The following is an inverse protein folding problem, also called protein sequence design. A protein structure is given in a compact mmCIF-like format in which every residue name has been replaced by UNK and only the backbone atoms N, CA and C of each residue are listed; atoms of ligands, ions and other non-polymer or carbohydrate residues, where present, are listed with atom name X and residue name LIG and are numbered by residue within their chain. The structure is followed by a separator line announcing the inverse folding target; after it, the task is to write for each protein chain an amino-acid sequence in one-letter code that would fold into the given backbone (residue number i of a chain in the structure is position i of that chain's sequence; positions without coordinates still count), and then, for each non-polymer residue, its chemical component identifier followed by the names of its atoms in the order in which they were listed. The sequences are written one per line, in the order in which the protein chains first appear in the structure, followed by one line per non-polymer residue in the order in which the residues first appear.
data_IF_771953155416
#
_entry.id   IF_771953155416
#
_cell.length_a   1.000
_cell.length_b   1.000
_cell.length_c   1.000
_cell.angle_alpha   90.00
_cell.angle_beta   90.00
_cell.angle_gamma   90.00
#
_symmetry.space_group_name_H-M   'P 1'
#
loop_
_entity.id
_entity.type
_entity.pdbx_description
1 polymer ?
#
# COMPACT_ATOMS: atom_id res chain seq x y z
N UNK A 1 17.05 19.12 -3.71
CA UNK A 1 16.33 18.91 -2.94
C UNK A 1 16.44 18.01 -1.90
N UNK A 2 15.76 18.00 -0.70
CA UNK A 2 16.01 17.23 0.58
C UNK A 2 14.99 16.19 0.19
N UNK A 3 15.19 14.91 0.02
CA UNK A 3 14.50 13.55 0.26
C UNK A 3 14.40 12.94 1.23
N UNK A 4 12.92 13.40 1.89
CA UNK A 4 12.30 13.22 3.27
C UNK A 4 11.66 11.52 3.06
N UNK A 5 12.79 10.71 2.98
CA UNK A 5 12.41 9.56 3.41
C UNK A 5 11.30 9.16 4.36
N UNK A 6 10.75 8.35 4.13
CA UNK A 6 9.29 8.02 4.96
C UNK A 6 9.66 7.49 6.20
N UNK A 7 9.17 8.09 7.40
CA UNK A 7 10.02 7.67 8.51
C UNK A 7 9.58 5.80 8.90
N UNK A 8 8.96 5.01 8.66
CA UNK A 8 8.92 3.68 8.41
C UNK A 8 10.57 3.11 7.83
N UNK A 9 10.37 3.87 6.84
CA UNK A 9 11.37 3.19 5.48
C UNK A 9 13.16 3.43 6.54
N UNK A 10 12.94 4.50 6.94
CA UNK A 10 13.81 5.60 7.84
C UNK A 10 14.40 4.19 9.33
N UNK A 11 13.52 4.15 9.71
CA UNK A 11 13.79 3.12 11.11
C UNK A 11 13.57 2.24 10.69
N UNK A 12 12.82 1.35 9.42
CA UNK A 12 13.06 -0.41 9.03
C UNK A 12 14.83 -0.12 8.62
N UNK A 13 15.27 0.71 8.02
CA UNK A 13 16.96 0.70 7.56
C UNK A 13 17.47 0.70 8.54
N UNK A 14 17.50 1.68 9.36
CA UNK A 14 18.12 1.76 11.17
C UNK A 14 18.03 0.34 11.81
N UNK A 15 16.31 0.10 11.56
CA UNK A 15 16.77 -1.69 12.46
C UNK A 15 17.20 -2.62 11.69
N UNK A 16 17.38 -2.59 10.34
CA UNK A 16 18.36 -3.67 9.53
C UNK A 16 20.00 -3.39 9.67
N UNK A 17 20.06 -1.97 9.95
CA UNK A 17 21.38 -1.53 10.00
C UNK A 17 22.16 -1.75 11.53
N UNK A 18 20.96 -1.71 12.18
CA UNK A 18 21.67 -2.00 13.83
C UNK A 18 21.70 -4.05 13.91
N UNK A 19 20.71 -4.22 13.10
CA UNK A 19 20.73 -5.97 13.43
C UNK A 19 21.82 -6.54 12.49
N UNK A 20 22.60 -5.73 11.47
CA UNK A 20 23.70 -6.38 10.95
C UNK A 20 24.83 -5.54 11.10
N UNK A 21 25.24 -4.38 11.68
CA UNK A 21 26.21 -3.92 12.83
C UNK A 21 26.70 -4.86 14.13
N UNK A 22 25.94 -6.02 14.46
CA UNK A 22 26.31 -6.64 15.20
C UNK A 22 26.38 -8.10 14.75
N UNK A 23 26.80 -8.07 13.28
CA UNK A 23 27.59 -9.51 12.43
C UNK A 23 28.18 -8.69 11.44
N UNK A 24 29.17 -8.79 11.71
CA UNK A 24 30.24 -7.95 9.91
C UNK A 24 30.51 -9.38 9.69
N UNK A 25 29.94 -10.11 8.46
CA UNK A 25 30.44 -10.92 7.42
C UNK A 25 30.74 -12.24 7.72
N UNK A 26 29.60 -12.93 8.54
CA UNK A 26 29.73 -14.83 8.79
C UNK A 26 28.24 -15.10 7.55
N UNK A 27 28.63 -16.35 7.04
CA UNK A 27 27.73 -17.28 6.63
C UNK A 27 26.74 -17.62 7.83
N UNK A 28 25.73 -16.84 7.58
CA UNK A 28 24.12 -17.25 8.97
C UNK A 28 23.79 -15.70 9.22
N UNK A 29 23.16 -15.01 8.10
CA UNK A 29 22.55 -13.86 8.30
C UNK A 29 21.16 -15.14 8.26
N UNK A 30 20.44 -14.72 8.77
CA UNK A 30 19.07 -16.21 9.16
C UNK A 30 18.30 -15.88 7.57
N UNK A 31 18.70 -16.76 6.64
CA UNK A 31 18.47 -17.02 5.72
C UNK A 31 16.43 -16.99 5.39
N UNK A 32 16.46 -17.17 6.34
CA UNK A 32 14.71 -16.91 6.84
C UNK A 32 13.95 -16.29 6.45
N UNK A 33 14.86 -14.71 6.25
CA UNK A 33 13.69 -13.54 5.91
C UNK A 33 13.14 -13.68 4.75
N UNK A 34 12.23 -13.82 4.62
CA UNK A 34 11.40 -14.31 3.30
C UNK A 34 10.02 -13.36 3.23
N UNK A 35 10.62 -12.57 1.84
CA UNK A 35 9.78 -11.13 1.46
C UNK A 35 8.88 -11.78 0.16
N UNK A 36 7.69 -11.77 1.11
CA UNK A 36 6.51 -12.26 -0.09
C UNK A 36 5.95 -11.07 -0.58
N UNK A 37 5.92 -10.92 -1.90
CA UNK A 37 5.29 -10.00 -2.79
C UNK A 37 3.80 -10.42 -3.13
N UNK A 38 2.59 -10.43 -2.95
CA UNK A 38 1.15 -10.01 -3.52
C UNK A 38 0.90 -9.06 -4.49
N UNK A 39 0.67 -9.50 -5.71
CA UNK A 39 0.12 -8.43 -6.54
C UNK A 39 -1.12 -8.83 -6.64
N UNK A 40 -1.68 -7.69 -6.38
CA UNK A 40 -3.58 -8.08 -6.57
C UNK A 40 -3.97 -7.65 -8.22
N UNK A 41 -4.30 -9.05 -8.72
CA UNK A 41 -4.19 -8.86 -10.67
C UNK A 41 -5.79 -8.09 -10.50
N UNK A 42 -6.50 -7.36 -12.05
CA UNK A 42 -7.81 -7.30 -12.19
C UNK A 42 -7.77 -5.98 -11.70
N UNK A 43 -8.67 -5.52 -11.51
CA UNK A 43 -9.66 -4.13 -11.32
C UNK A 43 -9.65 -3.30 -9.87
N UNK A 44 -8.43 -4.02 -9.04
CA UNK A 44 -8.43 -3.43 -7.70
C UNK A 44 -7.76 -2.20 -7.70
N UNK A 45 -8.00 -1.38 -7.15
CA UNK A 45 -7.49 0.13 -7.20
C UNK A 45 -7.46 0.56 -5.93
N UNK A 46 -6.20 1.33 -5.65
CA UNK A 46 -5.97 1.91 -4.25
C UNK A 46 -7.15 2.86 -3.74
N UNK A 47 -8.29 3.61 -4.32
CA UNK A 47 -9.03 3.87 -3.84
C UNK A 47 -10.52 2.82 -3.01
N UNK A 48 -10.37 1.80 -3.99
CA UNK A 48 -11.59 0.74 -3.19
C UNK A 48 -10.42 -0.01 -2.13
N UNK A 49 -9.39 0.19 -2.04
CA UNK A 49 -8.36 -0.76 -1.09
C UNK A 49 -8.44 0.23 0.28
N UNK A 50 -7.74 1.51 0.27
CA UNK A 50 -7.69 2.41 1.18
C UNK A 50 -8.06 3.19 1.10
N UNK A 51 -9.49 3.88 1.16
CA UNK A 51 -10.59 4.33 1.10
C UNK A 51 -10.82 6.01 1.62
N UNK A 52 -10.59 6.97 1.17
CA UNK A 52 -10.32 8.43 1.80
C UNK A 52 -11.89 9.57 1.94
N UNK A 53 -13.07 7.72 3.05
CA UNK A 53 -13.66 8.45 2.99
C UNK A 53 -14.15 9.83 3.84
N UNK A 54 -13.30 10.46 4.18
CA UNK A 54 -13.56 11.46 4.76
C UNK A 54 -13.31 12.70 3.20
N UNK A 55 -13.46 12.63 2.34
CA UNK A 55 -13.38 13.58 1.43
C UNK A 55 -14.54 13.49 0.32
N UNK A 56 -15.01 14.42 -0.06
CA UNK A 56 -16.28 14.51 -0.49
C UNK A 56 -15.70 14.34 -2.45
N UNK A 57 -14.53 14.72 -2.67
CA UNK A 57 -14.40 14.03 -4.21
C UNK A 57 -14.27 12.88 -4.41
N UNK A 58 -13.67 11.73 -3.48
CA UNK A 58 -14.17 10.41 -3.70
C UNK A 58 -15.54 10.42 -4.09
N UNK A 59 -16.40 10.54 -3.54
CA UNK A 59 -17.85 10.04 -3.90
C UNK A 59 -17.85 11.35 -4.86
N UNK A 60 -17.46 12.03 -5.41
CA UNK A 60 -17.91 12.54 -6.76
C UNK A 60 -17.48 11.78 -7.86
N UNK A 61 -16.10 11.85 -7.39
CA UNK A 61 -15.36 11.02 -8.71
C UNK A 61 -16.01 9.52 -8.52
N UNK A 62 -16.36 8.73 -7.73
CA UNK A 62 -16.76 7.62 -7.59
C UNK A 62 -19.16 7.31 -7.50
N UNK A 63 -19.38 7.88 -8.08
CA UNK A 63 -20.99 7.98 -8.16
C UNK A 63 -21.67 6.48 -7.59
N UNK A 64 -21.28 5.39 -7.91
CA UNK A 64 -21.52 4.34 -8.42
C UNK A 64 -20.68 3.32 -7.39
N UNK A 65 -19.60 3.47 -7.55
CA UNK A 65 -18.90 2.19 -6.51
C UNK A 65 -18.01 3.10 -5.36
N UNK A 66 -18.20 3.94 -5.15
CA UNK A 66 -17.60 4.76 -3.73
C UNK A 66 -18.32 3.87 -2.29
N UNK A 67 -17.18 3.33 -1.97
CA UNK A 67 -17.32 3.13 -0.54
C UNK A 67 -18.11 4.10 0.60
N UNK A 68 -19.17 3.71 1.30
CA UNK A 68 -19.89 4.82 2.06
C UNK A 68 -18.44 4.73 3.47
N UNK A 69 -18.56 6.22 4.19
CA UNK A 69 -18.15 6.29 5.55
C UNK A 69 -18.68 5.41 6.67
N UNK A 70 -17.91 4.76 7.84
CA UNK A 70 -18.38 4.27 8.88
C UNK A 70 -19.24 4.56 9.30
N UNK A 71 -19.99 5.41 9.64
CA UNK A 71 -21.35 5.66 9.74
C UNK A 71 -22.23 6.26 8.91
N UNK A 72 -22.08 5.73 7.34
CA UNK A 72 -22.82 5.87 6.46
C UNK A 72 -23.87 4.36 6.28
N UNK A 73 -24.77 5.09 5.53
CA UNK A 73 -25.96 3.55 5.25
C UNK A 73 -25.72 3.22 3.67
N UNK A 74 -25.29 2.39 3.27
CA UNK A 74 -25.01 2.00 1.72
C UNK A 74 -26.09 1.76 1.15
N UNK A 75 -26.66 2.20 -0.13
CA UNK A 75 -27.63 2.12 -0.80
C UNK A 75 -27.00 0.99 -2.14
N UNK A 76 -27.24 -0.34 -2.09
CA UNK A 76 -26.63 -0.64 -2.88
C UNK A 76 -24.90 -1.42 -2.81
N UNK A 77 -24.68 -0.99 -1.65
CA UNK A 77 -23.25 -1.88 -1.95
C UNK A 77 -22.94 -2.56 -0.45
N UNK A 78 -21.98 -3.18 -0.45
CA UNK A 78 -21.51 -4.27 0.56
C UNK A 78 -21.61 -4.60 1.82
N UNK A 79 -21.04 -3.12 2.52
CA UNK A 79 -20.52 -2.70 3.75
C UNK A 79 -20.08 -1.03 3.62
N UNK A 80 -19.60 -0.68 4.40
CA UNK A 80 -19.23 0.82 5.15
C UNK A 80 -17.62 0.22 5.40
N UNK A 81 -16.66 1.79 5.14
CA UNK A 81 -15.54 1.51 4.51
C UNK A 81 -14.85 1.28 6.74
N UNK A 82 -13.66 0.26 6.44
CA UNK A 82 -13.64 -0.25 7.69
C UNK A 82 -12.32 0.93 8.42
N UNK A 83 -12.31 1.61 9.22
CA UNK A 83 -11.93 2.90 9.34
C UNK A 83 -10.70 2.39 10.11
N UNK A 84 -9.60 3.11 9.56
CA UNK A 84 -8.34 2.98 9.62
C UNK A 84 -7.75 4.46 10.57
N UNK A 85 -8.15 5.63 10.61
CA UNK A 85 -7.83 7.02 10.94
C UNK A 85 -8.83 7.85 10.65
N UNK A 86 -9.49 8.15 12.02
CA UNK A 86 -10.36 8.93 11.81
C UNK A 86 -10.92 10.34 11.53
N UNK A 87 -9.49 11.20 11.97
CA UNK A 87 -8.47 12.19 11.38
C UNK A 87 -8.43 12.53 9.98
N UNK A 88 -7.67 11.47 9.56
CA UNK A 88 -7.83 11.52 8.36
C UNK A 88 -8.82 11.22 7.57
N UNK A 89 -10.02 10.46 8.09
CA UNK A 89 -11.00 10.20 7.20
C UNK A 89 -10.52 8.57 6.15
N UNK A 90 -9.44 7.97 6.69
CA UNK A 90 -8.83 6.84 5.86
C UNK A 90 -9.69 5.82 6.60
N UNK A 91 -10.06 4.28 5.67
CA UNK A 91 -10.69 3.31 5.90
C UNK A 91 -10.19 1.71 5.14
N UNK A 92 -10.24 0.77 5.28
CA UNK A 92 -9.94 -0.16 4.50
C UNK A 92 -11.51 -0.71 4.00
N UNK A 93 -11.54 -1.61 2.78
CA UNK A 93 -12.83 -2.04 2.04
C UNK A 93 -13.10 -2.87 2.76
N UNK A 94 -14.48 -3.27 3.66
CA UNK A 94 -15.83 -3.76 4.26
C UNK A 94 -14.82 -5.12 3.80
N UNK A 95 -14.70 -5.42 2.98
CA UNK A 95 -14.38 -7.31 1.99
C UNK A 95 -12.90 -7.76 2.95
N UNK A 96 -12.00 -6.07 3.29
CA UNK A 96 -10.60 -6.88 3.74
C UNK A 96 -10.67 -6.70 5.65
N UNK A 97 -11.79 -7.80 6.54
CA UNK A 97 -11.52 -7.62 7.26
C UNK A 97 -10.18 -8.47 8.09
N UNK A 98 -9.61 -9.54 7.55
CA UNK A 98 -8.33 -9.83 7.85
C UNK A 98 -7.44 -8.64 8.28
N UNK A 99 -7.02 -7.66 7.02
CA UNK A 99 -5.87 -7.12 6.84
C UNK A 99 -6.23 -6.06 8.10
N UNK A 100 -8.00 -5.50 8.53
CA UNK A 100 -7.95 -4.52 9.48
C UNK A 100 -7.44 -5.38 10.97
N UNK A 101 -7.71 -6.34 10.80
CA UNK A 101 -7.42 -7.01 12.45
C UNK A 101 -5.97 -7.06 12.58
N UNK A 102 -5.33 -7.29 11.40
CA UNK A 102 -3.26 -7.07 11.43
C UNK A 102 -3.02 -5.87 11.61
N UNK A 103 -3.84 -4.64 11.19
CA UNK A 103 -3.70 -3.11 11.07
C UNK A 103 -3.96 -2.48 13.06
N UNK A 104 -5.03 -3.48 13.67
CA UNK A 104 -5.47 -2.87 14.95
C UNK A 104 -4.72 -3.74 16.00
N UNK A 105 -3.63 -5.09 15.56
CA UNK A 105 -2.93 -5.76 16.46
C UNK A 105 -1.57 -5.01 15.79
N UNK A 106 -1.23 -4.02 15.30
CA UNK A 106 0.11 -3.13 15.08
C UNK A 106 0.99 -3.84 13.80
N UNK A 107 0.60 -4.68 13.50
CA UNK A 107 1.22 -5.75 12.32
C UNK A 107 1.08 -5.75 11.12
N UNK A 108 0.51 -4.62 10.55
CA UNK A 108 0.40 -3.70 9.04
C UNK A 108 0.05 -2.79 9.05
N UNK A 109 1.30 -1.97 7.77
CA UNK A 109 1.24 -0.68 8.27
C UNK A 109 0.67 -0.32 6.73
N UNK A 110 0.45 0.76 6.24
CA UNK A 110 -0.30 1.14 4.65
C UNK A 110 0.54 2.34 3.96
N UNK A 111 1.36 2.22 3.14
CA UNK A 111 2.29 3.70 3.11
C UNK A 111 1.98 3.88 1.27
N UNK A 112 1.02 4.97 1.05
CA UNK A 112 0.64 5.72 -0.08
C UNK A 112 1.62 6.51 -0.91
N UNK A 113 1.47 6.89 -1.92
CA UNK A 113 2.49 7.32 -2.91
C UNK A 113 3.61 6.46 -3.27
N UNK A 114 3.29 5.16 -3.17
CA UNK A 114 4.52 4.34 -4.18
C UNK A 114 4.72 4.29 -5.38
N UNK A 115 5.94 4.20 -5.92
CA UNK A 115 5.89 4.70 -7.35
C UNK A 115 7.26 5.41 -7.38
N UNK A 116 7.77 5.19 -8.81
CA UNK A 116 8.75 5.30 -10.01
C UNK A 116 8.77 6.40 -10.64
N UNK A 117 9.79 7.79 -10.62
CA UNK A 117 9.61 9.07 -11.11
C UNK A 117 9.12 8.97 -12.46
N UNK A 118 8.52 9.75 -13.29
CA UNK A 118 8.30 9.69 -14.96
C UNK A 118 7.15 9.06 -14.51
N UNK A 119 5.99 8.41 -14.02
CA UNK A 119 5.43 7.01 -14.40
C UNK A 119 4.60 6.58 -15.71
N UNK A 120 4.99 5.83 -16.60
CA UNK A 120 4.56 5.77 -18.14
C UNK A 120 3.07 5.53 -17.80
N UNK A 121 2.28 5.93 -19.25
CA UNK A 121 1.03 5.49 -19.11
C UNK A 121 0.31 3.75 -19.56
N UNK A 122 1.68 2.98 -20.04
CA UNK A 122 1.61 1.62 -20.70
C UNK A 122 1.07 0.64 -19.33
N UNK A 123 0.42 -0.11 -19.06
CA UNK A 123 0.14 -1.56 -18.07
C UNK A 123 1.25 -2.20 -18.09
N UNK A 124 1.71 -2.68 -19.50
CA UNK A 124 2.55 -3.88 -19.70
C UNK A 124 4.40 -3.05 -19.39
N UNK A 125 4.52 -1.90 -19.80
CA UNK A 125 5.97 -1.35 -19.54
C UNK A 125 6.03 -0.85 -18.27
N UNK A 126 4.61 -0.07 -17.49
CA UNK A 126 4.66 -0.13 -15.57
C UNK A 126 4.79 -1.89 -15.06
N UNK A 127 4.22 -2.59 -15.33
CA UNK A 127 4.71 -4.12 -14.88
C UNK A 127 6.10 -4.49 -14.76
N UNK A 128 6.72 -4.21 -16.20
CA UNK A 128 7.97 -4.63 -16.21
C UNK A 128 8.87 -3.49 -15.67
N UNK A 129 8.96 -2.42 -15.65
CA UNK A 129 9.90 -1.60 -14.60
C UNK A 129 9.65 -2.23 -13.22
N UNK A 130 8.00 -2.60 -12.49
CA UNK A 130 8.41 -3.12 -11.28
C UNK A 130 8.84 -4.10 -11.03
N UNK A 131 8.25 -4.99 -11.69
CA UNK A 131 8.89 -6.31 -11.86
C UNK A 131 10.53 -6.82 -12.15
N UNK A 132 11.13 -5.43 -12.66
CA UNK A 132 12.90 -5.47 -12.81
C UNK A 132 13.25 -4.67 -11.78
N UNK A 133 12.82 -3.81 -11.27
CA UNK A 133 13.49 -2.55 -10.70
C UNK A 133 13.85 -1.51 -11.74
N UNK A 134 14.09 -1.83 -13.13
CA UNK A 134 14.31 -1.15 -14.44
C UNK A 134 13.69 0.09 -14.69
N UNK A 135 13.76 1.02 -14.60
CA UNK A 135 12.67 2.45 -15.25
C UNK A 135 12.92 2.71 -16.62
N UNK A 136 14.15 1.79 -16.83
CA UNK A 136 14.22 2.21 -18.34
C UNK A 136 13.74 0.90 -19.39
N UNK A 137 13.30 -0.01 -18.45
CA UNK A 137 12.27 -1.30 -19.51
C UNK A 137 11.34 -1.06 -20.40
N UNK A 138 10.94 -1.64 -20.93
CA UNK A 138 10.40 -1.44 -22.36
C UNK A 138 9.09 -2.12 -22.54
N UNK A 139 8.93 -2.77 -21.87
CA UNK A 139 7.57 -3.68 -21.47
C UNK A 139 7.53 -4.79 -22.40
N UNK A 140 8.57 -5.60 -22.92
CA UNK A 140 8.85 -7.20 -23.44
C UNK A 140 8.75 -8.41 -22.87
N UNK A 141 8.12 -8.23 -21.59
CA UNK A 141 8.14 -9.13 -20.46
C UNK A 141 9.84 -9.89 -20.24
#
# INVERSE_FOLDING_TARGET
MATTIPQFIHNSALGMVAQLAGNPGGAGLPQDRILVVVQLGGGNDGLNTVIPFGMNEYYNARPTIGIPAPSGTAKGQTGVALMLDQQRGLGLNPSLKGLKSLYDDGKLAVLQGVGYPNPNRSHFTSMDIWQTANTGAKGNG
#
